data_IF_395020436368
#
_entry.id   IF_395020436368
#
_cell.length_a   1.000
_cell.length_b   1.000
_cell.length_c   1.000
_cell.angle_alpha   90.00
_cell.angle_beta   90.00
_cell.angle_gamma   90.00
#
_symmetry.space_group_name_H-M   'P 1'
#
loop_
_entity.id
_entity.type
_entity.pdbx_description
1 polymer ?
#
# COMPACT_ATOMS: atom_id res chain seq x y z
N UNK A 1 1.08 -31.77 13.65
CA UNK A 1 3.17 -31.49 14.46
C UNK A 1 1.75 -31.45 15.86
N UNK A 2 2.15 -32.26 16.19
CA UNK A 2 1.72 -32.53 17.97
C UNK A 2 3.19 -32.40 19.02
N UNK A 3 3.64 -31.73 19.98
CA UNK A 3 4.93 -31.38 20.96
C UNK A 3 4.88 -29.90 21.17
N UNK A 4 3.82 -28.62 20.70
CA UNK A 4 4.47 -27.68 20.72
C UNK A 4 3.15 -26.68 21.78
N UNK A 5 3.61 -27.48 23.41
CA UNK A 5 2.58 -26.97 24.96
C UNK A 5 3.28 -25.98 25.24
N UNK A 6 2.78 -24.89 25.53
CA UNK A 6 3.67 -23.76 26.88
C UNK A 6 4.50 -22.74 25.69
N UNK A 7 4.04 -22.71 24.73
CA UNK A 7 4.53 -20.96 24.06
C UNK A 7 3.78 -20.16 25.26
N UNK A 8 4.31 -19.11 25.83
CA UNK A 8 4.13 -18.04 26.56
C UNK A 8 4.01 -16.94 25.54
N UNK A 9 3.12 -16.62 25.26
CA UNK A 9 2.37 -15.25 24.35
C UNK A 9 3.38 -14.35 24.06
N UNK A 10 3.99 -13.81 23.81
CA UNK A 10 4.66 -12.69 23.80
C UNK A 10 4.02 -11.36 24.44
N UNK A 11 4.88 -10.61 24.83
CA UNK A 11 4.51 -9.66 25.85
C UNK A 11 2.92 -8.76 24.99
N UNK A 12 1.89 -8.84 25.43
CA UNK A 12 0.62 -7.93 24.35
C UNK A 12 1.18 -6.42 24.28
N UNK A 13 2.33 -5.81 24.31
CA UNK A 13 2.51 -4.74 24.56
C UNK A 13 4.09 -5.21 23.92
N UNK A 14 4.76 -4.05 23.35
CA UNK A 14 6.01 -3.77 22.76
C UNK A 14 6.41 -1.75 22.68
N UNK A 15 7.10 -1.40 23.25
CA UNK A 15 7.33 -0.08 23.02
C UNK A 15 9.22 0.04 22.56
N UNK A 16 9.04 0.34 21.29
CA UNK A 16 10.48 1.12 20.52
C UNK A 16 10.90 2.16 20.48
N UNK A 17 11.57 2.66 21.39
CA UNK A 17 11.94 3.99 21.47
C UNK A 17 13.40 3.95 20.65
N UNK A 18 13.49 5.06 19.63
CA UNK A 18 14.39 5.31 18.73
C UNK A 18 15.28 6.84 18.65
N UNK A 19 16.38 7.36 18.19
CA UNK A 19 16.76 8.25 17.81
C UNK A 19 17.89 7.81 17.47
N UNK A 20 17.98 8.90 16.31
CA UNK A 20 18.98 8.99 15.34
C UNK A 20 19.60 10.29 15.32
N UNK A 21 20.94 10.46 15.48
CA UNK A 21 21.90 11.57 15.03
C UNK A 21 22.50 11.36 13.64
N UNK A 22 21.96 12.41 12.88
CA UNK A 22 22.67 12.98 11.32
C UNK A 22 24.07 13.98 11.63
N UNK A 23 24.55 13.62 11.14
CA UNK A 23 25.40 14.63 10.86
C UNK A 23 26.06 14.81 9.38
N UNK A 24 25.33 15.91 8.46
CA UNK A 24 25.85 16.30 7.43
C UNK A 24 27.19 17.19 7.16
N UNK A 25 27.98 17.28 6.19
CA UNK A 25 29.17 17.50 5.83
C UNK A 25 28.42 18.50 4.08
N UNK A 26 28.10 19.52 4.07
CA UNK A 26 27.95 20.15 2.55
C UNK A 26 29.26 20.95 1.96
N UNK A 27 30.07 20.88 1.48
CA UNK A 27 31.02 21.38 1.22
C UNK A 27 31.05 22.08 -0.19
N UNK A 28 30.67 23.35 -0.83
CA UNK A 28 31.03 24.19 -1.77
C UNK A 28 32.07 24.90 -2.14
N UNK A 29 32.83 24.08 -3.83
CA UNK A 29 33.91 24.98 -4.03
C UNK A 29 33.37 26.50 -4.71
N UNK A 30 33.93 27.23 -3.69
CA UNK A 30 33.73 28.59 -4.75
C UNK A 30 34.96 28.70 -5.28
N UNK A 31 35.24 29.13 -6.21
CA UNK A 31 36.34 30.13 -6.51
C UNK A 31 37.62 30.54 -5.55
N UNK A 32 37.29 30.59 -4.68
CA UNK A 32 38.27 31.78 -3.18
C UNK A 32 38.54 30.92 -2.10
N UNK A 33 37.19 29.63 -1.92
CA UNK A 33 37.51 29.06 -0.25
C UNK A 33 36.50 27.88 -0.61
N UNK A 34 36.83 26.89 0.38
CA UNK A 34 35.94 25.59 0.73
C UNK A 34 35.33 26.21 1.86
N UNK A 35 34.09 26.75 1.80
CA UNK A 35 33.37 26.85 2.71
C UNK A 35 32.55 25.60 2.96
N UNK A 36 32.26 24.69 4.32
CA UNK A 36 31.62 23.62 4.61
C UNK A 36 30.69 24.32 5.64
N UNK A 37 29.46 23.68 5.50
CA UNK A 37 28.32 23.77 6.55
C UNK A 37 28.43 22.85 7.22
N UNK A 38 28.36 22.32 8.64
CA UNK A 38 28.03 21.13 9.21
C UNK A 38 26.91 21.28 9.71
N UNK A 39 25.83 20.12 9.61
CA UNK A 39 24.57 20.46 9.94
C UNK A 39 24.28 19.05 10.57
N UNK A 40 23.93 18.69 11.98
CA UNK A 40 23.66 17.79 13.33
C UNK A 40 22.01 17.77 13.40
N UNK A 41 21.41 16.96 12.87
CA UNK A 41 20.28 16.87 12.91
C UNK A 41 19.68 15.57 13.93
N UNK A 42 19.05 16.04 14.82
CA UNK A 42 18.14 14.95 15.51
C UNK A 42 17.13 14.50 15.53
N UNK A 43 16.84 13.03 15.54
CA UNK A 43 15.43 12.52 15.45
C UNK A 43 14.92 11.69 16.62
N UNK A 44 14.50 12.19 17.33
CA UNK A 44 13.70 10.84 18.06
C UNK A 44 12.26 10.55 17.56
N UNK A 45 12.21 9.48 17.33
CA UNK A 45 11.03 8.03 17.41
C UNK A 45 10.40 7.34 18.01
N UNK A 46 9.36 6.86 18.26
CA UNK A 46 8.52 5.69 19.00
C UNK A 46 7.46 4.53 18.11
N UNK A 47 8.13 3.95 18.07
CA UNK A 47 6.88 2.48 17.45
C UNK A 47 6.16 1.94 19.07
N UNK A 48 5.17 1.62 18.71
CA UNK A 48 4.09 1.25 19.90
C UNK A 48 3.18 -0.01 18.61
N UNK A 49 3.74 -1.16 19.40
CA UNK A 49 2.78 -2.37 19.36
C UNK A 49 1.74 -3.01 20.52
N UNK A 50 0.22 -3.24 20.23
CA UNK A 50 -0.21 -3.28 21.02
C UNK A 50 -0.84 -4.74 20.23
N UNK A 51 -1.15 -6.20 20.89
CA UNK A 51 -1.85 -7.00 20.65
C UNK A 51 -2.89 -7.07 21.47
N UNK A 52 -4.05 -6.13 20.67
CA UNK A 52 -5.62 -6.23 21.10
C UNK A 52 -6.19 -8.27 21.60
N UNK A 53 -6.02 -8.39 20.61
CA UNK A 53 -6.14 -10.15 20.54
C UNK A 53 -5.17 -10.56 20.02
N UNK A 54 -5.66 -12.14 19.82
CA UNK A 54 -4.53 -13.28 19.23
C UNK A 54 -4.55 -13.25 17.78
N UNK A 55 -5.25 -11.98 17.64
CA UNK A 55 -5.59 -11.97 15.87
C UNK A 55 -5.75 -10.10 15.40
N UNK A 56 -5.62 -9.44 16.42
CA UNK A 56 -5.83 -8.14 16.43
C UNK A 56 -4.66 -7.57 16.94
N UNK A 57 -4.00 -6.10 16.25
CA UNK A 57 -3.00 -5.94 16.27
C UNK A 57 -3.42 -4.28 15.95
N UNK A 58 -2.58 -3.45 16.98
CA UNK A 58 -2.99 -1.95 16.72
C UNK A 58 -0.82 -1.79 16.83
N UNK A 59 -0.51 -0.93 16.07
CA UNK A 59 0.63 -0.45 15.67
C UNK A 59 -0.16 1.45 15.62
N UNK A 60 1.29 1.84 16.14
CA UNK A 60 1.23 3.35 15.66
C UNK A 60 3.00 3.51 16.10
N UNK A 61 3.14 4.80 15.33
CA UNK A 61 4.54 5.53 14.98
C UNK A 61 4.38 6.77 15.39
N UNK A 62 5.11 7.55 16.43
CA UNK A 62 5.49 8.55 15.70
C UNK A 62 6.96 9.21 15.41
N UNK A 63 6.92 10.01 14.87
CA UNK A 63 8.03 10.54 14.03
C UNK A 63 8.97 9.49 13.10
N UNK A 64 8.35 8.84 12.67
CA UNK A 64 9.23 7.41 12.70
C UNK A 64 10.51 8.07 11.54
N UNK A 65 11.63 7.39 12.02
CA UNK A 65 12.83 7.33 11.23
C UNK A 65 12.99 6.25 9.85
N UNK A 66 12.87 6.16 8.49
CA UNK A 66 12.92 5.57 8.28
C UNK A 66 14.43 5.69 7.20
N UNK A 67 15.48 6.44 7.53
CA UNK A 67 16.47 6.34 7.59
C UNK A 67 17.25 5.11 7.08
N UNK A 68 17.01 3.80 8.39
CA UNK A 68 17.22 2.62 8.07
C UNK A 68 16.86 1.93 7.01
N UNK A 69 15.59 2.05 5.99
CA UNK A 69 15.19 1.74 5.00
C UNK A 69 16.34 1.63 3.84
N UNK A 70 16.47 0.73 3.55
CA UNK A 70 17.47 1.04 2.17
C UNK A 70 17.06 1.48 1.13
N UNK A 71 17.92 2.83 0.55
CA UNK A 71 17.93 3.49 -0.28
C UNK A 71 17.47 2.33 -1.56
N UNK A 72 16.66 2.98 -2.35
CA UNK A 72 16.01 2.26 -3.62
C UNK A 72 17.35 2.37 -4.77
N UNK A 73 17.25 1.47 -5.52
CA UNK A 73 18.34 1.19 -6.32
C UNK A 73 18.21 2.65 -7.51
N UNK A 74 19.43 3.53 -7.78
CA UNK A 74 19.10 4.35 -8.86
C UNK A 74 18.72 3.57 -10.38
N UNK A 75 17.85 3.84 -11.01
CA UNK A 75 17.40 3.15 -12.08
C UNK A 75 16.94 4.80 -13.18
N UNK A 76 17.41 5.00 -14.31
CA UNK A 76 17.32 5.36 -15.13
C UNK A 76 15.69 4.89 -15.85
N UNK A 77 15.05 6.06 -15.70
CA UNK A 77 13.69 5.16 -16.24
C UNK A 77 13.58 6.65 -17.72
N UNK A 78 13.22 5.84 -18.54
CA UNK A 78 13.33 6.42 -19.85
C UNK A 78 11.68 6.65 -20.53
N UNK A 79 11.01 5.74 -19.58
CA UNK A 79 9.54 5.72 -20.02
C UNK A 79 8.96 6.86 -19.40
N UNK A 80 7.42 6.81 -19.64
CA UNK A 80 6.37 7.95 -19.08
C UNK A 80 5.77 7.32 -18.35
N UNK A 81 6.31 6.07 -17.81
CA UNK A 81 5.27 5.86 -16.39
C UNK A 81 6.19 5.47 -15.18
N UNK A 82 5.54 6.31 -14.47
CA UNK A 82 6.09 5.69 -12.73
C UNK A 82 6.96 4.44 -12.69
N UNK A 83 8.08 4.66 -12.37
CA UNK A 83 9.18 2.99 -11.78
C UNK A 83 8.18 2.50 -9.95
N UNK A 84 8.08 1.55 -10.17
CA UNK A 84 7.49 0.45 -9.10
C UNK A 84 8.01 0.44 -8.31
N UNK A 85 8.65 0.97 -7.07
CA UNK A 85 9.38 0.15 -6.00
C UNK A 85 8.24 -0.37 -4.94
N UNK A 86 9.29 -1.64 -4.09
CA UNK A 86 8.75 -2.58 -3.37
C UNK A 86 8.59 -1.23 -1.91
N UNK A 87 7.50 -1.71 -0.94
CA UNK A 87 7.75 -0.91 0.15
C UNK A 87 9.11 -1.68 0.96
N UNK A 88 9.69 -0.92 1.86
CA UNK A 88 10.67 -1.54 2.69
C UNK A 88 10.62 -0.80 4.30
N UNK A 89 9.43 0.02 4.41
CA UNK A 89 9.67 0.86 5.78
C UNK A 89 8.26 -0.56 6.86
N UNK A 90 9.06 -1.16 7.79
CA UNK A 90 8.43 -2.31 8.51
C UNK A 90 7.45 -1.97 8.60
N UNK A 91 6.43 -0.71 9.15
CA UNK A 91 5.35 -0.34 9.85
C UNK A 91 4.56 -0.41 8.33
N UNK A 92 4.50 -0.48 7.30
CA UNK A 92 4.08 -0.29 6.10
C UNK A 92 4.01 -1.60 5.89
N UNK A 93 4.78 -2.73 5.75
CA UNK A 93 5.52 -4.11 5.44
C UNK A 93 4.22 -4.88 6.24
N UNK A 94 4.19 -4.75 7.33
CA UNK A 94 3.35 -6.03 8.42
C UNK A 94 1.87 -5.57 7.62
N UNK A 95 1.51 -6.95 7.59
CA UNK A 95 -0.02 -6.62 7.22
C UNK A 95 -0.39 -6.06 6.07
N UNK A 96 0.79 -5.33 4.92
CA UNK A 96 0.54 -5.58 3.48
C UNK A 96 -0.56 -6.03 3.13
N UNK A 97 -0.27 -7.19 3.13
CA UNK A 97 -1.35 -8.29 2.40
C UNK A 97 -2.95 -8.00 2.72
N UNK A 98 -3.70 -7.67 3.79
CA UNK A 98 -4.71 -7.04 4.16
C UNK A 98 -5.22 -6.08 3.23
N UNK A 99 -4.20 -5.06 2.48
CA UNK A 99 -4.69 -3.87 1.78
C UNK A 99 -4.22 -4.18 0.14
N UNK A 100 -3.67 -5.35 -0.07
CA UNK A 100 -3.58 -5.84 -1.42
C UNK A 100 -5.16 -6.08 -1.96
N UNK A 101 -5.33 -5.42 -3.40
CA UNK A 101 -6.03 -4.99 -4.47
C UNK A 101 -5.68 -5.85 -6.03
N UNK A 102 -7.07 -5.88 -6.57
CA UNK A 102 -6.37 -6.09 -8.41
C UNK A 102 -5.94 -4.59 -8.94
N UNK A 103 -6.88 -3.80 -8.36
CA UNK A 103 -6.14 -2.32 -8.60
C UNK A 103 -5.36 -2.22 -7.44
N UNK A 104 -3.90 -1.67 -7.43
CA UNK A 104 -3.00 -1.40 -6.69
C UNK A 104 -4.14 0.21 -6.12
N UNK A 105 -5.13 0.04 -5.21
CA UNK A 105 -5.73 1.43 -4.79
C UNK A 105 -4.87 2.05 -3.45
N UNK A 106 -4.12 1.11 -2.92
CA UNK A 106 -3.37 1.32 -1.66
C UNK A 106 -2.09 0.90 -1.95
N UNK A 107 -0.70 2.18 -2.23
CA UNK A 107 0.29 2.03 -2.15
C UNK A 107 0.94 3.41 -1.29
N UNK A 108 2.15 2.16 -0.21
CA UNK A 108 1.77 2.93 1.01
C UNK A 108 3.22 4.42 0.81
N UNK A 109 4.31 3.76 -0.33
CA UNK A 109 5.20 4.92 -0.18
C UNK A 109 4.21 6.26 -0.71
N UNK A 110 3.30 6.49 -0.81
CA UNK A 110 2.43 7.83 -1.12
C UNK A 110 2.55 8.56 -0.11
N UNK A 111 2.68 7.72 1.18
CA UNK A 111 2.69 8.00 2.46
C UNK A 111 4.33 8.93 2.42
N UNK A 112 4.42 10.46 3.18
CA UNK A 112 5.91 10.37 3.13
C UNK A 112 6.40 10.89 1.85
N UNK A 113 6.03 10.35 0.29
CA UNK A 113 6.51 10.49 -0.47
C UNK A 113 7.81 11.69 -0.74
N UNK A 114 8.71 12.31 -1.67
CA UNK A 114 9.90 12.85 -2.03
C UNK A 114 8.98 14.04 -2.45
N UNK A 115 9.51 15.45 -2.15
CA UNK A 115 9.02 16.42 -2.85
C UNK A 115 9.92 16.27 -4.41
N UNK A 116 8.86 17.62 -5.43
CA UNK A 116 10.14 17.44 -6.51
C UNK A 116 11.63 17.47 -6.45
N UNK A 117 12.33 18.54 -5.17
CA UNK A 117 13.85 18.62 -5.18
C UNK A 117 14.28 17.14 -4.57
N UNK A 118 13.42 16.17 -4.18
CA UNK A 118 14.04 14.98 -3.51
C UNK A 118 14.47 14.93 -1.97
N UNK A 119 13.42 16.03 -1.74
CA UNK A 119 13.66 15.93 0.02
C UNK A 119 12.43 14.60 0.64
N UNK A 120 12.78 14.52 1.45
CA UNK A 120 11.84 13.17 2.38
C UNK A 120 10.63 14.29 3.21
N UNK A 121 9.36 13.70 2.68
CA UNK A 121 8.26 14.27 3.26
C UNK A 121 8.60 13.79 5.02
N UNK A 122 8.30 14.42 6.34
CA UNK A 122 8.56 13.85 7.08
C UNK A 122 7.06 13.32 7.46
N UNK A 123 6.95 11.93 8.41
CA UNK A 123 5.60 11.38 8.68
C UNK A 123 5.41 11.87 10.32
N UNK A 124 4.74 12.84 10.78
CA UNK A 124 4.42 13.22 12.40
C UNK A 124 3.86 11.88 13.05
N UNK A 125 3.21 11.49 12.76
CA UNK A 125 2.34 9.96 13.19
C UNK A 125 1.91 9.72 12.30
N UNK A 126 1.79 7.74 12.85
CA UNK A 126 1.32 6.75 12.18
C UNK A 126 0.68 5.76 12.99
N UNK A 127 -0.48 5.65 12.37
CA UNK A 127 -1.63 4.60 13.32
C UNK A 127 -2.31 3.20 12.49
N UNK A 128 -2.06 2.10 12.40
CA UNK A 128 -2.30 0.92 11.85
C UNK A 128 -2.69 0.20 12.80
N UNK A 129 -4.30 -0.44 12.59
CA UNK A 129 -5.30 -1.38 13.12
C UNK A 129 -5.46 -2.47 12.45
N UNK A 130 -4.79 -3.52 12.32
CA UNK A 130 -4.92 -4.82 11.03
C UNK A 130 -5.55 -6.18 12.38
N UNK A 131 -6.46 -6.94 11.58
CA UNK A 131 -7.04 -8.12 12.34
C UNK A 131 -7.88 -8.57 11.47
N UNK A 132 -8.14 -9.97 12.56
CA UNK A 132 -9.33 -10.66 11.66
C UNK A 132 -10.31 -11.17 12.62
N UNK A 133 -11.77 -11.11 12.33
CA UNK A 133 -12.42 -11.72 13.14
C UNK A 133 -13.73 -12.47 12.87
N UNK A 134 -13.47 -14.07 13.25
CA UNK A 134 -14.28 -14.50 12.32
C UNK A 134 -13.89 -14.71 11.18
N UNK A 135 -14.57 -14.68 9.96
CA UNK A 135 -14.38 -14.72 8.22
C UNK A 135 -13.82 -13.34 7.77
N UNK A 136 -13.77 -12.71 8.91
CA UNK A 136 -13.38 -11.23 8.61
C UNK A 136 -12.39 -10.24 8.59
N UNK A 137 -11.57 -10.37 7.46
CA UNK A 137 -10.08 -9.41 7.77
C UNK A 137 -10.14 -8.08 7.79
N UNK A 138 -9.81 -6.99 8.35
CA UNK A 138 -10.07 -5.94 8.61
C UNK A 138 -8.64 -5.10 8.49
N UNK A 139 -8.44 -4.19 8.15
CA UNK A 139 -7.15 -3.24 8.46
C UNK A 139 -7.80 -1.62 8.28
N UNK A 140 -6.87 -0.71 9.01
CA UNK A 140 -7.00 0.53 8.84
C UNK A 140 -5.87 1.43 8.84
N UNK A 141 -5.51 2.23 8.26
CA UNK A 141 -3.58 3.08 8.25
C UNK A 141 -4.32 4.34 8.44
N UNK A 142 -3.90 5.09 9.35
CA UNK A 142 -4.30 6.80 9.27
C UNK A 142 -2.29 7.06 9.65
N UNK A 143 -2.38 8.37 8.76
CA UNK A 143 -0.98 8.84 9.06
C UNK A 143 -1.35 10.75 8.65
N UNK A 144 -0.28 11.32 9.79
CA UNK A 144 -0.18 12.16 8.92
C UNK A 144 1.48 13.11 8.26
N UNK A 145 1.94 14.06 7.50
CA UNK A 145 2.72 14.48 7.45
C UNK A 145 3.07 15.57 7.47
N UNK A 146 4.20 16.05 7.46
CA UNK A 146 4.45 17.51 8.10
C UNK A 146 4.46 18.17 6.27
N UNK A 147 4.33 19.59 6.72
CA UNK A 147 4.81 19.99 4.95
C UNK A 147 6.49 20.72 4.86
N UNK A 148 6.62 19.99 3.66
CA UNK A 148 7.64 19.93 2.89
C UNK A 148 7.77 20.58 1.62
N UNK A 149 8.40 22.01 1.33
CA UNK A 149 8.83 22.28 0.16
C UNK A 149 7.51 22.49 -0.68
N UNK A 150 6.85 22.11 -1.78
CA UNK A 150 5.30 21.86 -2.54
C UNK A 150 4.60 21.00 -1.65
N UNK A 151 4.78 20.41 -0.96
CA UNK A 151 3.59 19.19 -0.27
C UNK A 151 3.56 20.28 0.82
N UNK A 152 1.90 20.30 1.04
CA UNK A 152 1.64 20.88 2.25
C UNK A 152 1.45 19.67 3.35
N UNK A 153 0.79 20.08 4.64
CA UNK A 153 0.51 19.18 5.97
C UNK A 153 -1.13 17.90 5.34
N UNK A 154 -0.18 17.02 5.04
CA UNK A 154 -1.76 16.15 4.22
C UNK A 154 -1.89 14.70 5.92
N UNK A 155 -3.38 14.36 5.94
CA UNK A 155 -3.99 13.42 6.47
C UNK A 155 -4.41 12.42 5.34
N UNK A 156 -4.09 11.38 5.47
CA UNK A 156 -4.14 10.16 5.41
C UNK A 156 -5.15 8.96 5.80
N UNK A 157 -5.98 8.41 5.46
CA UNK A 157 -6.64 7.54 5.83
C UNK A 157 -7.27 6.61 4.66
N UNK A 158 -6.48 4.94 5.15
CA UNK A 158 -7.09 3.76 4.54
C UNK A 158 -7.54 2.86 5.14
N UNK A 159 -8.98 2.27 4.32
CA UNK A 159 -9.63 1.48 4.93
C UNK A 159 -9.89 0.23 4.26
N UNK A 160 -9.92 -1.14 4.50
CA UNK A 160 -10.27 -2.31 4.03
C UNK A 160 -10.55 -3.23 4.99
N UNK A 161 -12.02 -3.99 4.45
CA UNK A 161 -12.55 -5.08 5.14
C UNK A 161 -12.59 -5.99 3.76
N UNK A 162 -12.66 -7.36 4.12
CA UNK A 162 -12.53 -8.47 3.13
C UNK A 162 -13.19 -9.84 4.09
N UNK A 163 -14.42 -10.42 3.24
CA UNK A 163 -15.17 -11.46 4.10
C UNK A 163 -15.26 -12.72 3.68
N UNK A 164 -14.50 -13.83 3.91
CA UNK A 164 -14.61 -14.65 3.46
C UNK A 164 -15.70 -16.35 3.69
N UNK A 165 -16.23 -16.30 2.73
CA UNK A 165 -17.19 -17.51 2.98
C UNK A 165 -17.34 -18.73 1.81
N UNK A 166 -18.21 -19.64 2.14
CA UNK A 166 -18.15 -21.58 1.74
C UNK A 166 -16.51 -21.76 2.13
N UNK A 167 -15.91 -21.49 3.22
CA UNK A 167 -14.72 -22.46 4.13
C UNK A 167 -13.29 -21.56 2.94
N UNK A 168 -14.26 -20.37 2.37
CA UNK A 168 -12.73 -19.29 1.67
C UNK A 168 -12.76 -19.76 0.27
N UNK A 169 -13.61 -20.55 -0.40
CA UNK A 169 -14.29 -20.60 -2.00
C UNK A 169 -14.49 -18.90 -2.21
N UNK A 170 -15.19 -18.04 -1.85
CA UNK A 170 -15.77 -17.01 -2.11
C UNK A 170 -15.41 -15.91 -1.15
N UNK A 171 -14.90 -15.03 -1.69
CA UNK A 171 -14.76 -13.58 -0.90
C UNK A 171 -15.28 -12.19 -1.23
N UNK A 172 -15.31 -11.42 -0.21
CA UNK A 172 -15.68 -10.23 -1.03
C UNK A 172 -14.89 -9.12 -0.12
N UNK A 173 -14.56 -8.11 -0.93
CA UNK A 173 -13.98 -7.20 -0.43
C UNK A 173 -14.06 -5.27 -0.57
N UNK A 174 -13.83 -4.67 0.58
CA UNK A 174 -14.10 -3.09 0.17
C UNK A 174 -12.53 -2.31 0.45
N UNK A 175 -12.08 -1.15 -0.47
CA UNK A 175 -10.61 -0.83 0.34
C UNK A 175 -11.29 0.21 -0.30
N UNK A 176 -11.34 1.12 0.64
CA UNK A 176 -10.99 2.89 0.46
C UNK A 176 -9.92 3.32 0.80
N UNK A 177 -9.70 4.95 0.18
CA UNK A 177 -8.43 5.41 0.02
C UNK A 177 -8.75 7.03 0.27
N UNK A 178 -8.21 7.90 0.99
CA UNK A 178 -8.74 9.31 1.43
C UNK A 178 -7.65 10.26 1.57
N UNK A 179 -7.24 11.26 0.76
CA UNK A 179 -6.10 11.93 1.20
C UNK A 179 -6.72 13.22 1.22
N UNK A 180 -6.25 14.02 2.30
CA UNK A 180 -6.57 15.62 3.07
C UNK A 180 -5.30 16.42 2.82
N UNK A 181 -5.42 17.12 1.60
CA UNK A 181 -4.59 18.15 1.64
C UNK A 181 -5.07 19.12 2.84
N UNK A 182 -4.28 19.50 4.09
CA UNK A 182 -4.46 20.30 5.08
C UNK A 182 -4.37 21.95 4.96
N UNK A 183 -3.72 22.12 3.57
CA UNK A 183 -3.22 23.25 2.91
C UNK A 183 -3.90 24.06 1.74
N UNK A 184 -4.54 22.62 1.03
CA UNK A 184 -5.69 23.10 -0.11
C UNK A 184 -6.54 22.37 0.29
N UNK A 185 -7.70 22.66 -0.87
CA UNK A 185 -8.88 22.19 -1.01
C UNK A 185 -8.90 20.46 -1.43
N UNK A 186 -7.59 20.01 -2.00
CA UNK A 186 -8.08 18.81 -2.98
C UNK A 186 -8.03 17.59 -1.33
N UNK A 187 -8.94 16.50 -1.79
CA UNK A 187 -9.73 15.51 -0.91
C UNK A 187 -9.65 14.60 -2.11
N UNK A 188 -8.53 13.70 -2.47
CA UNK A 188 -8.58 12.31 -3.39
C UNK A 188 -9.11 11.72 -2.62
N UNK A 189 -10.36 10.80 -3.66
CA UNK A 189 -11.02 9.70 -2.51
C UNK A 189 -10.75 8.44 -4.12
N UNK A 190 -9.99 7.33 -3.77
CA UNK A 190 -10.87 6.02 -4.08
C UNK A 190 -11.49 5.03 -3.50
N UNK A 191 -12.20 4.42 -3.89
CA UNK A 191 -13.12 2.84 -3.18
C UNK A 191 -13.10 2.15 -4.36
N UNK A 192 -13.02 0.48 -3.75
CA UNK A 192 -12.99 -0.58 -4.50
C UNK A 192 -13.49 -1.57 -4.30
N UNK A 193 -14.30 -2.16 -5.06
CA UNK A 193 -14.94 -3.48 -4.46
C UNK A 193 -14.55 -4.40 -5.01
N UNK A 194 -13.75 -5.73 -4.29
CA UNK A 194 -13.37 -6.79 -5.31
C UNK A 194 -14.18 -7.79 -4.64
N UNK A 195 -13.66 -9.10 -5.38
CA UNK A 195 -14.53 -10.30 -4.97
C UNK A 195 -13.73 -11.65 -5.70
N UNK A 196 -13.92 -12.85 -5.25
CA UNK A 196 -13.29 -13.69 -5.56
C UNK A 196 -14.07 -15.44 -5.14
N UNK A 197 -14.06 -15.77 -6.48
CA UNK A 197 -15.37 -16.92 -6.05
C UNK A 197 -15.00 -18.38 -7.30
N UNK A 198 -14.58 -19.42 -6.22
CA UNK A 198 -14.21 -20.68 -6.85
C UNK A 198 -15.70 -21.33 -7.03
N UNK A 199 -15.70 -22.21 -7.99
CA UNK A 199 -16.71 -23.03 -8.62
C UNK A 199 -16.23 -24.12 -8.75
N UNK A 200 -17.86 -25.15 -9.09
CA UNK A 200 -17.16 -26.43 -9.77
C UNK A 200 -16.27 -27.20 -8.57
N UNK A 201 -16.28 -27.24 -7.60
CA UNK A 201 -14.83 -28.20 -6.63
C UNK A 201 -13.86 -27.22 -6.92
N UNK A 202 -13.82 -25.97 -7.38
CA UNK A 202 -12.22 -25.25 -7.45
C UNK A 202 -11.71 -25.47 -9.09
N UNK A 203 -12.81 -26.17 -9.92
CA UNK A 203 -12.20 -26.13 -10.84
C UNK A 203 -11.82 -24.56 -11.65
N UNK A 204 -13.13 -23.92 -11.76
CA UNK A 204 -13.15 -22.26 -12.01
C UNK A 204 -12.76 -21.27 -11.17
N UNK A 205 -12.22 -20.18 -11.36
CA UNK A 205 -12.28 -19.18 -10.32
C UNK A 205 -12.93 -18.18 -11.43
N UNK A 206 -13.90 -17.17 -10.94
CA UNK A 206 -14.41 -16.03 -11.11
C UNK A 206 -13.90 -14.86 -10.26
N UNK A 207 -13.44 -13.95 -10.13
CA UNK A 207 -12.66 -13.09 -9.53
C UNK A 207 -12.32 -11.69 -10.08
N UNK A 208 -12.47 -10.26 -9.69
CA UNK A 208 -12.69 -8.85 -10.26
C UNK A 208 -12.26 -8.15 -8.64
N UNK A 209 -12.25 -6.77 -9.79
CA UNK A 209 -12.58 -5.94 -8.97
C UNK A 209 -13.24 -4.52 -9.75
N UNK A 210 -14.34 -4.03 -9.12
CA UNK A 210 -14.88 -2.48 -9.37
C UNK A 210 -14.27 -1.43 -8.60
N UNK A 211 -14.03 -0.40 -9.45
CA UNK A 211 -12.88 1.16 -8.70
C UNK A 211 -13.96 2.34 -8.87
N UNK A 212 -14.01 3.35 -8.12
CA UNK A 212 -13.76 4.37 -8.64
C UNK A 212 -13.07 5.58 -8.08
N UNK A 213 -12.52 6.73 -8.40
CA UNK A 213 -11.71 7.75 -8.22
C UNK A 213 -12.46 9.02 -8.44
N UNK A 214 -11.94 10.19 -7.16
CA UNK A 214 -12.91 11.27 -7.50
C UNK A 214 -11.42 11.90 -6.61
N UNK A 215 -11.27 13.25 -7.72
CA UNK A 215 -10.18 13.99 -7.75
C UNK A 215 -10.64 15.45 -7.94
N UNK A 216 -11.43 16.38 -7.22
CA UNK A 216 -11.90 17.39 -7.41
C UNK A 216 -13.09 16.92 -7.83
N UNK A 217 -13.54 17.71 -9.04
CA UNK A 217 -14.49 17.20 -9.40
C UNK A 217 -14.72 16.23 -10.55
N UNK A 218 -13.62 15.64 -10.94
CA UNK A 218 -13.50 14.51 -11.83
C UNK A 218 -13.99 13.70 -11.12
N UNK A 219 -14.33 12.76 -12.11
CA UNK A 219 -14.53 10.85 -11.08
C UNK A 219 -14.56 10.03 -12.14
N UNK A 220 -13.83 8.98 -12.12
CA UNK A 220 -13.49 8.09 -13.02
C UNK A 220 -13.75 6.80 -12.73
N UNK A 221 -13.57 5.61 -13.25
CA UNK A 221 -14.25 3.96 -12.51
C UNK A 221 -13.06 3.03 -13.44
N UNK A 222 -12.88 2.05 -13.15
CA UNK A 222 -12.30 1.12 -13.82
C UNK A 222 -12.85 -0.38 -13.21
N UNK A 223 -12.97 -1.47 -14.10
CA UNK A 223 -13.38 -2.40 -14.02
C UNK A 223 -12.38 -3.67 -14.12
N UNK A 224 -11.43 -4.96 -13.10
CA UNK A 224 -10.95 -5.80 -13.61
C UNK A 224 -11.87 -7.05 -13.40
N UNK A 225 -11.82 -7.73 -14.64
CA UNK A 225 -12.68 -8.87 -14.93
C UNK A 225 -11.73 -10.14 -14.82
N UNK A 226 -11.89 -11.23 -13.92
CA UNK A 226 -10.44 -12.61 -14.43
C UNK A 226 -11.43 -14.04 -14.12
N UNK A 227 -11.71 -14.59 -14.96
CA UNK A 227 -12.55 -15.75 -15.71
C UNK A 227 -11.36 -17.17 -15.87
N UNK A 228 -11.50 -18.11 -14.93
CA UNK A 228 -10.52 -19.16 -15.36
C UNK A 228 -11.06 -20.58 -14.94
N UNK A 229 -10.41 -21.63 -16.00
CA UNK A 229 -10.72 -22.88 -15.64
C UNK A 229 -9.46 -23.45 -15.30
N UNK A 230 -9.08 -23.55 -14.08
CA UNK A 230 -7.71 -24.10 -13.55
C UNK A 230 -7.56 -25.36 -13.09
N UNK A 231 -8.21 -25.88 -12.85
CA UNK A 231 -8.73 -27.43 -12.95
C UNK A 231 -9.20 -28.61 -14.01
N UNK A 232 -8.49 -29.87 -13.49
CA UNK A 232 -9.23 -30.87 -14.64
C UNK A 232 -7.78 -31.22 -15.73
N UNK A 233 -8.24 -32.14 -16.07
CA UNK A 233 -6.80 -33.42 -17.03
C UNK A 233 -6.27 -32.97 -18.01
N UNK A 234 -6.89 -31.74 -19.15
CA UNK A 234 -6.42 -31.43 -20.15
C UNK A 234 -6.39 -30.13 -20.49
N UNK A 235 -7.17 -29.74 -20.56
CA UNK A 235 -7.73 -28.35 -20.39
C UNK A 235 -7.64 -26.99 -19.60
N UNK A 236 -7.28 -26.09 -19.82
CA UNK A 236 -6.80 -24.50 -19.08
C UNK A 236 -7.33 -23.26 -19.82
N UNK A 237 -7.71 -22.61 -19.31
CA UNK A 237 -7.94 -21.17 -19.60
C UNK A 237 -8.06 -20.09 -19.01
N UNK A 238 -8.37 -18.96 -19.58
CA UNK A 238 -8.59 -18.10 -18.84
C UNK A 238 -8.86 -16.70 -19.86
N UNK A 239 -9.64 -16.25 -19.21
CA UNK A 239 -10.16 -14.72 -19.74
C UNK A 239 -9.77 -13.57 -18.53
N UNK A 240 -9.22 -11.98 -18.95
CA UNK A 240 -9.12 -11.65 -18.67
C UNK A 240 -9.48 -10.16 -19.27
N UNK A 241 -9.77 -8.82 -18.61
CA UNK A 241 -10.38 -7.83 -19.14
C UNK A 241 -10.30 -6.91 -17.97
N UNK A 242 -9.65 -5.99 -18.20
CA UNK A 242 -9.04 -4.83 -17.53
C UNK A 242 -9.47 -3.16 -18.07
N UNK A 243 -10.27 -2.70 -17.75
CA UNK A 243 -11.49 -1.28 -18.24
C UNK A 243 -10.89 -0.68 -17.25
N UNK A 244 -10.52 0.80 -17.87
CA UNK A 244 -10.11 2.60 -17.20
C UNK A 244 -10.30 3.42 -18.29
N UNK A 245 -11.64 4.21 -17.52
CA UNK A 245 -11.81 5.61 -17.83
C UNK A 245 -10.38 6.67 -18.08
N UNK A 246 -10.88 7.35 -18.88
CA UNK A 246 -9.66 8.52 -18.97
C UNK A 246 -9.36 9.06 -17.72
N UNK A 247 -10.48 8.97 -16.76
CA UNK A 247 -10.37 10.16 -15.76
C UNK A 247 -9.84 9.20 -14.59
N UNK A 248 -10.13 8.25 -14.10
CA UNK A 248 -9.65 7.05 -13.56
C UNK A 248 -8.26 6.90 -13.05
N UNK A 249 -8.39 7.83 -11.72
CA UNK A 249 -6.94 8.11 -11.23
C UNK A 249 -6.80 8.13 -9.60
N UNK A 250 -5.82 6.64 -9.36
CA UNK A 250 -5.82 6.17 -8.26
C UNK A 250 -4.53 7.35 -7.56
N UNK A 251 -3.74 8.20 -7.76
CA UNK A 251 -2.31 8.03 -8.09
C UNK A 251 -2.05 8.96 -6.76
N UNK A 252 -2.82 9.04 -6.38
CA UNK A 252 -3.19 10.18 -4.61
C UNK A 252 -2.35 9.31 -3.40
N UNK A 253 -2.86 7.88 -3.56
CA UNK A 253 -2.47 6.71 -2.28
C UNK A 253 -2.37 5.44 -2.90
N UNK A 254 -2.72 5.28 -4.42
CA UNK A 254 -2.20 4.28 -5.17
C UNK A 254 -1.55 3.70 -5.80
N UNK A 255 -1.44 2.75 -7.02
CA UNK A 255 -0.14 3.12 -8.04
C UNK A 255 -1.15 2.63 -9.25
N UNK A 256 -0.81 3.29 -10.31
CA UNK A 256 -1.54 3.27 -11.54
C UNK A 256 -0.85 3.64 -12.69
N UNK A 257 -0.28 2.52 -13.61
CA UNK A 257 0.81 2.44 -14.75
C UNK A 257 0.09 3.34 -15.35
N UNK A 258 -1.25 3.66 -15.72
CA UNK A 258 -1.96 4.00 -16.99
C UNK A 258 -3.47 4.07 -16.66
N UNK A 259 -4.27 5.18 -17.12
CA UNK A 259 -5.86 5.28 -16.98
C UNK A 259 -6.24 4.72 -18.88
N UNK A 260 -6.97 5.32 -18.95
CA UNK A 260 -7.82 5.10 -20.96
C UNK A 260 -7.08 3.59 -21.52
N UNK A 261 -7.86 2.76 -20.56
CA UNK A 261 -6.91 1.59 -21.23
C UNK A 261 -8.53 0.78 -20.79
N UNK A 262 -8.45 -0.38 -22.03
CA UNK A 262 -9.39 -1.79 -23.03
C UNK A 262 -8.68 -2.70 -23.26
N UNK A 263 -8.21 -3.35 -22.21
CA UNK A 263 -7.53 -4.86 -22.44
C UNK A 263 -8.27 -5.60 -22.33
N UNK A 264 -8.25 -7.01 -23.58
CA UNK A 264 -9.03 -7.97 -23.36
C UNK A 264 -7.23 -9.17 -23.19
N UNK A 265 -7.79 -10.13 -22.71
CA UNK A 265 -6.93 -11.31 -22.85
C UNK A 265 -7.21 -12.41 -22.79
N UNK A 266 -6.97 -13.85 -23.74
CA UNK A 266 -7.33 -14.83 -23.38
C UNK A 266 -6.15 -16.00 -23.80
N UNK A 267 -5.99 -16.27 -22.53
CA UNK A 267 -5.14 -17.51 -22.28
C UNK A 267 -5.67 -19.22 -23.02
N UNK A 268 -4.89 -20.38 -23.20
CA UNK A 268 -5.05 -21.30 -23.31
C UNK A 268 -4.59 -22.43 -23.27
N UNK A 269 -4.34 -23.61 -22.20
CA UNK A 269 -3.60 -24.04 -22.31
C UNK A 269 -4.34 -26.15 -22.12
N UNK A 270 -3.69 -26.81 -23.33
CA UNK A 270 -3.79 -28.31 -23.82
C UNK A 270 -2.81 -28.97 -22.87
N UNK A 271 -3.01 -30.07 -22.29
CA UNK A 271 -2.22 -31.09 -21.98
C UNK A 271 -2.48 -32.70 -22.39
N UNK A 272 -1.40 -32.97 -22.65
CA UNK A 272 -1.32 -34.69 -22.79
C UNK A 272 -0.78 -35.34 -21.91
N UNK A 273 -1.12 -36.51 -21.26
CA UNK A 273 -0.35 -36.98 -20.44
C UNK A 273 -0.08 -38.55 -20.95
#
# INVERSE_FOLDING_TARGET
>A
ITGISNIKSAGKFEFLPGSVITASSEGFESESALIGSNRLHYNISGDFKYDITTSTRLEASVNPDFGQAEVDPAVLNLSAYETYFPEKRTFFVNGADIFATPFQLFYSRRIGRTTYEGNIVPINVAGKLTGKSGNTTFGVISALTEAKDERGNTAFLIGRAKRSFNKGNTNFGILFTHLNDLDSSKTPLAIGFDWGHQLFNNQFVFSGQYAQSKIDTLSGQGIMLHFAKIGGRHWNFSLDADLRDKNFNIDALGFLDRNNVNSYYMGHSYFTT
#
